data_IF_171006521358
#
_entry.id   IF_171006521358
#
_cell.length_a   1.000
_cell.length_b   1.000
_cell.length_c   1.000
_cell.angle_alpha   90.00
_cell.angle_beta   90.00
_cell.angle_gamma   90.00
#
_symmetry.space_group_name_H-M   'P 1'
#
loop_
_entity.id
_entity.type
_entity.pdbx_description
1 polymer ?
#
# COMPACT_ATOMS: atom_id res chain seq x y z
N UNK A 1 14.40 -47.72 -31.30
CA UNK A 1 13.53 -46.59 -30.06
C UNK A 1 12.80 -45.44 -30.81
N UNK A 2 11.23 -45.97 -30.97
CA UNK A 2 10.76 -45.03 -31.08
C UNK A 2 10.75 -43.36 -30.24
N UNK A 3 10.56 -42.27 -31.17
CA UNK A 3 10.77 -41.16 -30.58
C UNK A 3 9.64 -40.74 -29.42
N UNK A 4 9.72 -40.44 -28.11
CA UNK A 4 8.44 -40.21 -27.39
C UNK A 4 7.91 -39.21 -28.15
N UNK A 5 6.29 -40.12 -28.19
CA UNK A 5 5.04 -38.71 -28.54
C UNK A 5 5.64 -37.30 -27.89
N UNK A 6 5.39 -35.88 -28.55
CA UNK A 6 5.24 -34.88 -27.74
C UNK A 6 4.41 -34.68 -26.88
N UNK A 7 4.75 -33.71 -25.86
CA UNK A 7 3.59 -33.52 -24.64
C UNK A 7 2.34 -32.69 -25.31
N UNK A 8 2.74 -32.03 -26.15
CA UNK A 8 1.69 -31.63 -26.91
C UNK A 8 0.18 -32.01 -27.38
N UNK A 9 0.62 -33.48 -28.01
CA UNK A 9 -0.60 -34.14 -28.54
C UNK A 9 -1.71 -35.05 -27.32
N UNK A 10 -0.85 -34.84 -25.65
CA UNK A 10 -1.62 -35.21 -24.86
C UNK A 10 -2.39 -34.73 -23.99
N UNK A 11 -2.87 -33.51 -24.62
CA UNK A 11 -4.31 -32.15 -24.17
C UNK A 11 -5.49 -32.81 -24.34
N UNK A 12 -6.28 -32.66 -23.34
CA UNK A 12 -7.54 -32.39 -23.13
C UNK A 12 -8.27 -31.39 -22.98
N UNK A 13 -9.47 -31.21 -23.74
CA UNK A 13 -10.52 -30.00 -23.95
C UNK A 13 -10.51 -28.98 -22.12
N UNK A 14 -9.72 -27.68 -22.66
CA UNK A 14 -10.00 -26.91 -21.32
C UNK A 14 -8.32 -26.88 -20.58
N UNK A 15 -7.29 -27.47 -21.65
CA UNK A 15 -5.78 -27.06 -20.80
C UNK A 15 -5.40 -28.29 -20.32
N UNK A 16 -6.23 -29.17 -19.67
CA UNK A 16 -4.96 -30.23 -18.72
C UNK A 16 -4.59 -31.16 -20.00
N UNK A 17 -3.96 -32.37 -19.11
CA UNK A 17 -3.24 -33.21 -20.28
C UNK A 17 -3.82 -34.43 -19.57
N UNK A 18 -3.53 -35.19 -20.53
CA UNK A 18 -4.02 -36.63 -20.19
C UNK A 18 -3.45 -37.45 -18.99
N UNK A 19 -2.16 -37.18 -18.54
CA UNK A 19 -1.54 -37.01 -17.09
C UNK A 19 -2.78 -36.53 -16.16
N UNK A 20 -3.19 -35.46 -16.32
CA UNK A 20 -4.08 -35.12 -15.42
C UNK A 20 -5.61 -35.46 -15.34
N UNK A 21 -5.97 -36.53 -16.48
CA UNK A 21 -6.87 -36.79 -16.45
C UNK A 21 -7.15 -38.33 -16.07
N UNK A 22 -5.67 -39.07 -16.43
CA UNK A 22 -5.14 -40.44 -15.14
C UNK A 22 -5.73 -40.08 -13.75
N UNK A 23 -4.78 -38.87 -13.35
CA UNK A 23 -4.63 -38.70 -11.61
C UNK A 23 -6.05 -38.59 -11.37
N UNK A 24 -6.86 -37.90 -11.93
CA UNK A 24 -8.52 -37.53 -11.86
C UNK A 24 -9.26 -39.12 -11.08
N UNK A 25 -9.15 -39.83 -12.65
CA UNK A 25 -9.46 -40.95 -12.53
C UNK A 25 -8.97 -42.04 -11.21
N UNK A 26 -7.66 -41.86 -11.09
CA UNK A 26 -7.38 -42.37 -9.93
C UNK A 26 -8.44 -42.87 -8.69
N UNK A 27 -9.26 -41.29 -8.38
CA UNK A 27 -9.71 -40.94 -7.24
C UNK A 27 -11.21 -41.83 -7.47
N UNK A 28 -11.27 -42.30 -8.97
CA UNK A 28 -12.89 -42.52 -9.01
C UNK A 28 -12.45 -44.41 -8.80
N UNK A 29 -11.40 -44.72 -9.11
CA UNK A 29 -11.30 -46.52 -9.14
C UNK A 29 -11.28 -46.94 -8.04
N UNK A 30 -12.26 -47.92 -7.51
CA UNK A 30 -12.35 -48.60 -6.43
C UNK A 30 -11.52 -49.45 -6.21
N UNK A 31 -10.22 -48.96 -6.00
CA UNK A 31 -8.80 -50.07 -5.71
C UNK A 31 -8.51 -49.26 -4.12
N UNK A 32 -8.19 -50.18 -3.49
CA UNK A 32 -7.36 -49.59 -2.11
C UNK A 32 -6.68 -48.38 -2.16
N UNK A 33 -7.23 -47.82 -1.54
CA UNK A 33 -6.89 -46.47 -1.03
C UNK A 33 -4.91 -46.40 -0.87
N UNK A 34 -4.70 -47.57 -0.29
CA UNK A 34 -3.11 -47.95 -0.17
C UNK A 34 -2.48 -47.85 -1.67
N UNK A 35 -2.99 -48.52 -2.17
CA UNK A 35 -2.42 -48.55 -3.57
C UNK A 35 -2.28 -47.33 -4.85
N UNK A 36 -3.81 -46.57 -4.34
CA UNK A 36 -4.02 -45.30 -4.90
C UNK A 36 -2.90 -44.12 -4.33
N UNK A 37 -2.74 -44.52 -2.99
CA UNK A 37 -1.26 -43.56 -2.70
C UNK A 37 -0.19 -43.32 -3.09
N UNK A 38 0.35 -44.88 -3.43
CA UNK A 38 1.59 -45.25 -3.80
C UNK A 38 1.37 -44.87 -5.12
N UNK A 39 0.33 -44.90 -6.06
CA UNK A 39 0.73 -44.66 -7.64
C UNK A 39 0.49 -42.96 -7.75
N UNK A 40 -0.31 -42.72 -6.84
CA UNK A 40 -0.22 -41.10 -7.05
C UNK A 40 0.91 -40.44 -6.61
N UNK A 41 1.94 -40.75 -5.45
CA UNK A 41 2.94 -40.77 -4.88
C UNK A 41 4.20 -40.80 -5.95
N UNK A 42 4.07 -41.48 -6.82
CA UNK A 42 4.86 -42.26 -7.86
C UNK A 42 4.65 -40.60 -9.25
N UNK A 43 3.08 -40.49 -9.55
CA UNK A 43 3.14 -39.28 -10.74
C UNK A 43 3.52 -38.03 -10.16
N UNK A 44 3.54 -37.85 -8.61
CA UNK A 44 4.20 -37.12 -8.22
C UNK A 44 5.72 -36.53 -8.32
N UNK A 45 6.65 -37.40 -7.95
CA UNK A 45 8.05 -37.63 -8.09
C UNK A 45 8.41 -37.63 -9.83
N UNK A 46 7.26 -38.18 -10.58
CA UNK A 46 7.32 -37.98 -12.27
C UNK A 46 7.33 -36.65 -13.02
N UNK A 47 6.62 -35.92 -11.95
CA UNK A 47 6.50 -34.72 -12.38
C UNK A 47 5.22 -34.32 -13.22
N UNK A 48 4.52 -35.79 -13.78
CA UNK A 48 3.27 -35.35 -14.90
C UNK A 48 2.10 -35.72 -13.91
N UNK A 49 1.31 -34.59 -14.35
CA UNK A 49 -0.16 -34.23 -13.49
C UNK A 49 0.01 -33.91 -12.43
N UNK A 50 0.83 -33.64 -11.89
CA UNK A 50 1.04 -33.31 -10.45
C UNK A 50 0.31 -32.65 -9.83
N UNK A 51 0.02 -31.47 -9.89
CA UNK A 51 -0.95 -30.68 -9.53
C UNK A 51 -2.48 -31.42 -8.89
N UNK A 52 -3.01 -32.06 -10.03
CA UNK A 52 -4.14 -33.10 -9.66
C UNK A 52 -4.21 -34.53 -9.11
N UNK A 53 -2.61 -34.70 -9.05
CA UNK A 53 -2.23 -35.60 -7.87
C UNK A 53 -2.35 -35.61 -7.03
N UNK A 54 -1.63 -34.14 -6.00
CA UNK A 54 -1.79 -33.37 -5.15
C UNK A 54 -2.49 -33.33 -4.45
N UNK A 55 -4.07 -32.92 -5.57
CA UNK A 55 -5.38 -32.38 -5.39
C UNK A 55 -5.54 -33.72 -4.68
N UNK A 56 -5.86 -34.63 -4.94
CA UNK A 56 -5.95 -36.06 -4.85
C UNK A 56 -5.84 -36.52 -3.40
N UNK A 57 -4.73 -36.58 -3.61
CA UNK A 57 -3.74 -37.71 -2.59
C UNK A 57 -3.98 -36.50 -1.09
N UNK A 58 -4.72 -35.18 -0.95
CA UNK A 58 -4.99 -34.79 -0.12
C UNK A 58 -6.35 -35.14 0.50
N UNK A 59 -7.27 -35.79 -0.22
CA UNK A 59 -8.35 -36.50 0.26
C UNK A 59 -8.40 -37.86 0.62
N UNK A 60 -7.00 -38.22 0.35
CA UNK A 60 -6.76 -40.15 0.95
C UNK A 60 -6.17 -39.98 2.73
N UNK A 61 -7.21 -40.52 3.05
CA UNK A 61 -7.26 -41.32 4.83
C UNK A 61 -5.82 -41.37 5.39
N UNK A 62 -5.35 -40.46 5.89
CA UNK A 62 -3.91 -41.15 6.61
C UNK A 62 -3.14 -42.46 7.28
N UNK A 63 -4.27 -43.06 7.73
CA UNK A 63 -4.42 -44.60 8.08
C UNK A 63 -4.17 -45.47 6.61
N UNK A 64 -4.25 -44.92 5.36
CA UNK A 64 -3.81 -45.58 4.09
C UNK A 64 -2.79 -45.28 3.48
N UNK A 65 -1.48 -44.20 4.09
CA UNK A 65 -0.74 -43.38 3.74
C UNK A 65 0.67 -44.61 3.60
N UNK A 66 0.88 -44.92 2.83
CA UNK A 66 2.26 -46.24 3.04
C UNK A 66 3.72 -45.19 3.33
N UNK A 67 3.88 -45.79 4.59
CA UNK A 67 5.17 -45.27 5.27
C UNK A 67 6.49 -45.28 4.63
N UNK A 68 6.81 -46.35 3.40
CA UNK A 68 7.50 -46.01 2.70
C UNK A 68 7.64 -45.16 1.95
N UNK A 69 6.59 -44.52 1.61
CA UNK A 69 5.93 -43.77 0.44
C UNK A 69 6.20 -42.15 0.81
N UNK A 70 5.95 -42.06 2.24
CA UNK A 70 5.87 -40.99 2.87
C UNK A 70 7.17 -39.89 2.62
N UNK A 71 8.26 -40.79 2.92
CA UNK A 71 9.07 -39.42 2.84
C UNK A 71 9.72 -39.18 1.35
N UNK A 72 9.71 -40.31 0.81
CA UNK A 72 10.13 -39.69 -0.72
C UNK A 72 9.48 -39.06 -1.44
N UNK A 73 7.67 -38.79 -1.12
CA UNK A 73 6.78 -37.71 -1.75
C UNK A 73 7.37 -36.45 -0.92
N UNK A 74 7.36 -36.23 0.17
CA UNK A 74 7.46 -35.48 0.75
C UNK A 74 9.00 -34.54 0.49
N UNK A 75 10.31 -35.16 -0.14
CA UNK A 75 11.46 -34.49 -0.69
C UNK A 75 11.09 -34.17 -2.01
N UNK A 76 10.07 -34.85 -2.45
CA UNK A 76 9.77 -34.81 -3.79
C UNK A 76 9.12 -33.31 -4.13
N UNK A 77 7.89 -33.31 -2.91
CA UNK A 77 7.13 -32.09 -3.29
C UNK A 77 8.15 -30.34 -2.61
N UNK A 78 9.11 -30.74 -1.65
CA UNK A 78 9.81 -29.86 -1.24
C UNK A 78 10.61 -29.24 -2.51
N UNK A 79 11.20 -30.66 -2.98
CA UNK A 79 12.51 -30.04 -4.66
C UNK A 79 11.56 -29.34 -5.36
N UNK A 80 10.45 -29.51 -5.87
CA UNK A 80 9.26 -28.82 -6.94
C UNK A 80 8.86 -27.57 -6.05
N UNK A 81 8.65 -27.94 -4.81
CA UNK A 81 8.59 -25.33 -3.99
C UNK A 81 9.73 -25.17 -4.28
N UNK A 82 11.16 -25.98 -3.72
CA UNK A 82 12.45 -24.88 -3.90
C UNK A 82 12.35 -24.24 -5.32
N UNK A 83 12.05 -25.42 -6.54
CA UNK A 83 12.27 -24.94 -8.28
C UNK A 83 11.51 -23.97 -8.43
N UNK A 84 10.12 -23.79 -8.22
CA UNK A 84 9.58 -22.61 -8.26
C UNK A 84 10.16 -20.88 -7.90
N UNK A 85 9.39 -19.97 -8.52
CA UNK A 85 10.40 -19.40 -8.28
C UNK A 85 9.33 -18.37 -7.53
N UNK A 86 9.87 -17.60 -6.34
CA UNK A 86 8.98 -16.98 -5.18
C UNK A 86 8.06 -16.44 -5.57
N UNK A 87 7.73 -15.82 -6.38
CA UNK A 87 6.19 -14.66 -6.88
C UNK A 87 5.53 -15.73 -7.59
N UNK A 88 5.78 -17.07 -7.73
CA UNK A 88 4.54 -18.05 -7.68
C UNK A 88 4.63 -19.12 -7.20
N UNK A 89 4.71 -19.10 -5.52
CA UNK A 89 4.80 -19.87 -4.78
C UNK A 89 3.73 -19.56 -3.95
N UNK A 90 3.08 -19.08 -4.22
CA UNK A 90 1.44 -18.40 -3.22
C UNK A 90 0.70 -18.73 -4.08
N UNK A 91 0.72 -19.07 -5.48
CA UNK A 91 -0.28 -19.87 -6.45
C UNK A 91 -0.88 -20.85 -5.99
N UNK A 92 -2.32 -21.61 -6.35
CA UNK A 92 -3.37 -22.56 -6.31
C UNK A 92 -1.76 -23.99 -5.56
N UNK A 93 -1.40 -24.61 -7.31
CA UNK A 93 -0.58 -25.24 -7.04
C UNK A 93 0.42 -25.58 -5.91
N UNK A 94 1.25 -24.25 -5.20
CA UNK A 94 2.05 -24.41 -4.59
C UNK A 94 1.78 -24.22 -3.27
N UNK A 95 0.53 -23.39 -2.93
CA UNK A 95 -0.16 -23.51 -1.82
C UNK A 95 -0.63 -25.16 -1.51
N UNK A 96 -0.85 -25.93 -2.34
CA UNK A 96 -1.83 -27.70 -2.00
C UNK A 96 -0.51 -28.13 -1.79
N UNK A 97 0.16 -28.20 -2.79
CA UNK A 97 1.76 -28.97 -2.44
C UNK A 97 2.39 -29.05 -1.03
N UNK A 98 2.37 -27.33 -0.67
CA UNK A 98 2.29 -27.08 0.62
C UNK A 98 2.07 -27.43 1.94
N UNK A 99 0.87 -27.49 1.96
CA UNK A 99 0.25 -28.01 2.25
C UNK A 99 -0.15 -29.71 2.64
N UNK A 100 -0.45 -30.39 1.41
CA UNK A 100 0.49 -31.78 1.39
C UNK A 100 1.46 -32.12 2.14
N UNK A 101 2.84 -31.48 1.67
CA UNK A 101 4.27 -31.93 2.68
C UNK A 101 3.74 -31.58 4.12
N UNK A 102 3.04 -30.35 4.33
CA UNK A 102 3.42 -30.37 6.24
C UNK A 102 2.17 -31.13 6.51
N UNK A 103 1.26 -31.78 5.81
CA UNK A 103 0.56 -33.29 6.60
C UNK A 103 0.92 -34.40 6.34
N UNK A 104 2.51 -34.81 5.39
CA UNK A 104 2.65 -36.13 5.10
C UNK A 104 4.17 -35.60 6.09
N UNK A 105 4.27 -34.70 6.54
CA UNK A 105 5.66 -34.38 7.32
C UNK A 105 5.22 -34.98 9.10
N UNK A 106 4.25 -34.63 8.85
CA UNK A 106 3.08 -35.12 10.88
C UNK A 106 3.73 -36.22 10.30
N UNK A 107 3.47 -37.32 9.86
CA UNK A 107 3.59 -39.20 9.66
C UNK A 107 5.26 -39.29 9.81
N UNK A 108 6.19 -38.05 9.56
CA UNK A 108 7.22 -38.89 9.94
C UNK A 108 7.76 -38.57 11.67
N UNK A 109 9.32 -39.64 12.05
CA UNK A 109 9.61 -39.15 13.31
C UNK A 109 10.08 -37.60 13.31
N UNK A 110 10.05 -37.48 14.74
CA UNK A 110 9.85 -36.20 15.05
C UNK A 110 11.18 -35.00 14.74
N UNK A 111 12.45 -35.53 14.12
CA UNK A 111 13.82 -35.24 13.90
C UNK A 111 13.62 -34.51 12.48
N UNK A 112 12.77 -35.74 11.57
CA UNK A 112 12.38 -35.30 9.95
C UNK A 112 11.78 -34.46 9.70
N UNK A 113 10.37 -34.32 10.40
CA UNK A 113 9.33 -33.58 10.56
C UNK A 113 9.40 -32.49 11.25
N UNK A 114 10.70 -32.01 11.79
CA UNK A 114 11.17 -30.97 11.94
C UNK A 114 12.21 -30.17 10.95
N UNK A 115 12.82 -31.68 10.55
CA UNK A 115 13.68 -30.60 9.18
C UNK A 115 12.89 -30.11 8.03
N UNK A 116 11.71 -31.05 7.82
CA UNK A 116 10.78 -30.66 6.64
C UNK A 116 10.44 -28.95 6.84
N UNK A 117 9.96 -28.97 8.10
CA UNK A 117 9.37 -27.66 8.86
C UNK A 117 10.32 -26.54 8.25
N UNK A 118 11.54 -27.19 8.81
CA UNK A 118 12.48 -26.05 8.78
C UNK A 118 12.66 -25.72 6.84
N UNK A 119 13.07 -26.34 6.09
CA UNK A 119 12.83 -26.26 4.60
C UNK A 119 11.51 -25.67 4.22
N UNK A 120 10.49 -25.93 4.48
CA UNK A 120 9.47 -24.96 4.25
C UNK A 120 9.26 -23.46 4.60
N UNK A 121 9.56 -23.48 6.03
CA UNK A 121 9.91 -22.02 6.43
C UNK A 121 10.95 -21.65 5.38
N UNK A 122 12.07 -21.90 4.76
CA UNK A 122 12.77 -21.07 4.16
C UNK A 122 12.07 -21.09 2.61
N UNK A 123 11.26 -21.52 2.42
CA UNK A 123 10.29 -21.19 1.30
C UNK A 123 9.53 -20.58 0.96
N UNK A 124 8.87 -20.65 2.22
CA UNK A 124 7.87 -19.10 2.48
C UNK A 124 7.88 -18.02 2.02
N UNK A 125 6.94 -17.48 1.66
CA UNK A 125 6.42 -15.94 0.61
C UNK A 125 5.91 -15.39 2.24
N UNK A 126 6.23 -14.19 2.51
CA UNK A 126 5.50 -13.20 3.31
C UNK A 126 4.54 -12.89 2.74
N UNK A 127 3.17 -12.89 2.47
CA UNK A 127 2.17 -12.02 2.19
C UNK A 127 1.68 -10.87 2.78
N UNK A 128 2.03 -9.61 2.44
CA UNK A 128 1.43 -8.25 2.85
C UNK A 128 0.57 -8.01 2.37
N UNK A 129 -0.40 -7.89 2.86
CA UNK A 129 -1.72 -6.82 1.75
C UNK A 129 -1.78 -5.61 2.42
N UNK A 130 -1.43 -4.69 1.40
CA UNK A 130 -1.77 -2.75 1.79
C UNK A 130 -2.65 -2.54 0.79
N UNK A 131 -3.71 -1.59 1.82
CA UNK A 131 -4.58 -0.65 0.88
C UNK A 131 -4.42 0.79 0.90
N UNK A 132 -4.72 1.38 0.00
CA UNK A 132 -4.81 2.94 0.56
C UNK A 132 -6.42 3.14 1.36
N UNK A 133 -6.57 4.03 1.99
CA UNK A 133 -7.58 4.23 2.64
C UNK A 133 -8.10 5.31 1.75
N UNK A 134 -9.40 5.52 1.53
CA UNK A 134 -9.96 6.01 1.11
C UNK A 134 -10.22 7.85 1.57
N UNK A 135 -9.97 8.57 0.45
CA UNK A 135 -9.83 10.23 0.91
C UNK A 135 -8.64 10.84 2.17
N UNK A 136 -7.84 9.76 2.35
CA UNK A 136 -7.21 9.87 3.32
C UNK A 136 -5.57 10.21 2.83
N UNK A 137 -5.76 9.46 1.87
CA UNK A 137 -4.16 9.91 0.95
C UNK A 137 -3.10 8.88 2.13
N UNK A 138 -3.30 8.13 2.28
CA UNK A 138 -2.88 7.02 3.20
C UNK A 138 -2.52 5.67 2.89
N UNK A 139 -1.63 4.87 3.03
CA UNK A 139 -1.66 3.43 3.15
C UNK A 139 -2.25 3.03 4.91
N UNK A 140 -3.11 1.83 4.77
CA UNK A 140 -3.73 1.48 5.85
C UNK A 140 -2.42 0.57 6.31
N UNK A 141 -1.55 0.58 6.34
CA UNK A 141 -0.31 -0.26 7.14
C UNK A 141 0.62 0.84 7.08
N UNK A 142 0.62 1.25 8.06
CA UNK A 142 2.28 2.30 8.34
C UNK A 142 3.00 1.84 8.76
N UNK A 143 3.42 0.44 8.95
CA UNK A 143 4.07 -0.46 9.23
C UNK A 143 4.27 -2.09 8.74
N UNK A 144 4.70 -2.38 7.69
CA UNK A 144 5.25 -4.09 7.55
C UNK A 144 6.34 -4.41 8.21
N UNK A 145 6.48 -5.89 8.49
CA UNK A 145 7.95 -6.15 9.50
C UNK A 145 7.57 -7.81 8.41
N UNK A 146 8.93 -7.72 7.78
CA UNK A 146 9.66 -8.79 6.90
C UNK A 146 10.47 -9.36 7.49
N UNK A 147 10.96 -10.73 7.24
CA UNK A 147 12.09 -10.99 7.28
C UNK A 147 13.27 -10.93 6.48
N UNK A 148 14.65 -10.48 7.22
CA UNK A 148 15.74 -10.04 5.75
C UNK A 148 16.33 -11.50 4.99
N UNK A 149 16.45 -10.78 3.86
CA UNK A 149 16.67 -11.85 2.47
C UNK A 149 15.54 -12.89 2.62
N UNK A 150 14.51 -13.42 2.98
CA UNK A 150 13.41 -13.91 2.59
C UNK A 150 12.16 -12.77 1.44
N UNK A 151 11.23 -13.94 0.90
CA UNK A 151 10.61 -13.80 -0.18
C UNK A 151 9.32 -12.72 0.57
N UNK A 152 9.22 -12.10 -0.18
CA UNK A 152 7.40 -11.30 0.27
C UNK A 152 6.64 -10.97 -1.05
N UNK A 153 5.71 -10.85 -0.84
CA UNK A 153 4.62 -10.99 -1.73
C UNK A 153 4.10 -9.66 -1.41
N UNK A 154 3.85 -8.24 -1.62
CA UNK A 154 3.09 -6.98 -1.09
C UNK A 154 2.24 -6.83 -2.52
N UNK A 155 0.56 -7.18 -1.31
CA UNK A 155 -0.59 -7.41 -2.38
C UNK A 155 -0.79 -5.67 -2.44
N UNK A 156 -0.86 -4.48 -3.12
CA UNK A 156 -1.08 -3.06 -2.67
C UNK A 156 -2.39 -3.22 -3.51
N UNK A 157 -3.48 -2.60 -2.72
CA UNK A 157 -4.82 -2.39 -3.57
C UNK A 157 -5.33 -0.62 -3.43
N UNK A 158 -5.85 -0.28 -4.77
CA UNK A 158 -6.43 0.95 -4.60
C UNK A 158 -7.36 1.35 -3.67
N UNK A 159 -8.31 1.26 -2.98
CA UNK A 159 -9.49 1.75 -2.73
C UNK A 159 -10.05 3.13 -3.08
N UNK A 160 -9.31 4.04 -3.04
CA UNK A 160 -9.07 5.41 -3.08
C UNK A 160 -9.97 5.91 -4.65
N UNK A 161 -10.27 7.12 -4.59
CA UNK A 161 -10.84 7.51 -5.80
C UNK A 161 -9.29 8.34 -6.58
N UNK A 162 -8.44 8.68 -6.60
CA UNK A 162 -7.54 8.74 -7.18
C UNK A 162 -6.21 7.83 -6.94
N UNK A 163 -5.52 8.03 -8.28
CA UNK A 163 -4.28 7.09 -9.14
C UNK A 163 -2.80 7.13 -7.13
N UNK A 164 -2.43 5.70 -7.20
CA UNK A 164 -1.92 5.71 -6.57
C UNK A 164 -0.57 4.41 -7.06
N UNK A 165 0.88 5.11 -6.37
CA UNK A 165 1.75 4.16 -6.75
C UNK A 165 2.92 3.54 -5.17
N UNK A 166 3.20 2.75 -5.32
CA UNK A 166 4.05 2.57 -3.96
C UNK A 166 5.43 2.53 -4.67
N UNK A 167 6.84 3.11 -4.04
CA UNK A 167 7.96 2.84 -4.36
C UNK A 167 8.92 2.39 -2.94
N UNK A 168 9.46 1.30 -2.52
CA UNK A 168 10.31 0.96 -2.07
C UNK A 168 11.72 1.60 -1.72
N UNK A 169 12.08 2.19 -0.86
CA UNK A 169 13.49 3.05 -0.94
C UNK A 169 14.49 2.62 -0.36
N UNK A 170 16.01 2.85 -0.16
CA UNK A 170 16.94 2.54 0.52
C UNK A 170 16.80 3.54 1.63
N UNK A 171 17.05 3.20 3.39
CA UNK A 171 16.77 3.81 4.15
C UNK A 171 17.16 5.51 3.90
N UNK A 172 16.84 6.50 4.35
CA UNK A 172 17.66 8.05 4.12
C UNK A 172 16.89 8.55 2.54
N UNK A 173 17.01 7.84 2.11
CA UNK A 173 16.27 8.30 0.66
C UNK A 173 15.04 8.87 0.51
N UNK A 174 13.96 8.84 1.10
CA UNK A 174 12.64 9.03 0.79
C UNK A 174 11.94 9.86 0.33
N UNK A 175 12.64 11.26 0.88
CA UNK A 175 12.66 12.47 0.91
C UNK A 175 13.21 12.95 -0.35
N UNK A 176 14.37 12.65 -1.04
CA UNK A 176 15.29 12.54 -2.56
C UNK A 176 14.47 12.09 -3.40
N UNK A 177 13.81 10.70 -3.10
CA UNK A 177 13.11 10.23 -4.10
C UNK A 177 11.73 10.86 -4.11
N UNK A 178 10.41 11.31 -2.90
CA UNK A 178 9.83 11.84 -3.47
C UNK A 178 9.78 13.84 -4.27
N UNK A 179 10.74 13.98 -3.95
CA UNK A 179 10.87 15.55 -4.18
C UNK A 179 11.66 15.52 -5.85
N UNK A 180 12.33 14.23 -6.29
CA UNK A 180 12.50 13.82 -7.53
C UNK A 180 11.21 13.56 -8.37
N UNK A 181 10.06 11.88 -7.25
CA UNK A 181 9.22 12.38 -8.35
C UNK A 181 8.21 13.69 -8.56
N UNK A 182 8.18 14.74 -7.83
CA UNK A 182 7.51 15.76 -8.25
C UNK A 182 8.36 16.71 -9.46
N UNK A 183 9.48 16.87 -9.29
CA UNK A 183 10.21 17.32 -10.56
C UNK A 183 10.46 16.71 -11.92
N UNK A 184 10.16 15.13 -11.83
CA UNK A 184 9.77 14.46 -12.83
C UNK A 184 8.39 14.57 -13.68
N UNK A 185 7.46 14.85 -13.06
CA UNK A 185 6.08 14.60 -12.76
C UNK A 185 5.43 14.95 -14.07
N UNK A 186 6.15 15.75 -14.76
CA UNK A 186 5.78 16.55 -16.07
C UNK A 186 6.78 15.54 -17.36
N UNK A 187 7.50 15.14 -17.39
CA UNK A 187 8.61 14.74 -18.32
C UNK A 187 7.60 13.75 -19.30
N UNK A 188 7.71 13.82 -20.45
CA UNK A 188 6.57 13.07 -21.41
C UNK A 188 7.20 11.08 -21.20
N UNK A 189 7.92 10.76 -20.05
CA UNK A 189 7.93 9.52 -20.07
C UNK A 189 7.54 8.96 -18.93
N UNK A 190 7.03 10.31 -18.20
CA UNK A 190 6.28 9.95 -16.56
C UNK A 190 5.08 9.11 -16.74
N UNK A 191 4.09 9.01 -17.57
CA UNK A 191 3.14 7.52 -17.44
C UNK A 191 3.53 6.07 -17.81
N UNK A 192 5.12 6.16 -18.65
CA UNK A 192 5.42 4.84 -19.21
C UNK A 192 6.28 4.60 -17.52
N UNK A 193 6.61 5.26 -17.13
CA UNK A 193 7.75 5.14 -15.86
C UNK A 193 6.56 4.69 -14.53
N UNK A 194 5.12 5.30 -15.08
CA UNK A 194 3.82 5.22 -13.93
C UNK A 194 4.53 5.53 -12.61
N UNK A 195 4.62 7.20 -12.45
CA UNK A 195 5.24 8.06 -12.09
C UNK A 195 6.20 8.05 -10.85
N UNK A 196 7.08 6.66 -11.67
CA UNK A 196 8.23 6.39 -10.17
C UNK A 196 9.55 7.24 -10.96
N UNK A 197 10.22 8.08 -10.32
CA UNK A 197 11.83 8.41 -11.15
C UNK A 197 12.52 7.74 -10.94
N UNK A 198 13.39 8.04 -12.09
CA UNK A 198 14.49 7.15 -12.17
C UNK A 198 15.75 7.62 -10.82
N UNK A 199 15.74 6.81 -10.01
CA UNK A 199 16.91 6.71 -9.02
C UNK A 199 17.29 5.37 -8.79
N UNK A 200 18.34 5.48 -8.37
CA UNK A 200 19.05 3.62 -8.09
C UNK A 200 18.83 3.86 -6.64
N UNK A 201 18.01 4.57 -5.82
CA UNK A 201 17.70 4.20 -4.32
C UNK A 201 16.70 4.23 -4.52
N UNK A 202 15.28 3.37 -5.40
CA UNK A 202 14.54 2.85 -5.31
C UNK A 202 14.79 1.02 -5.86
N UNK A 203 14.52 0.68 -4.69
CA UNK A 203 14.75 -0.70 -4.97
C UNK A 203 13.71 -2.06 -5.54
N UNK A 204 12.22 -1.59 -5.17
CA UNK A 204 10.78 -1.88 -5.94
C UNK A 204 9.81 -1.09 -6.00
N UNK A 205 8.93 -1.05 -6.81
CA UNK A 205 7.89 -0.63 -6.87
C UNK A 205 6.61 -0.89 -7.78
N UNK A 206 5.58 -0.18 -7.40
CA UNK A 206 4.23 -0.78 -8.07
C UNK A 206 3.91 -0.15 -9.71
N UNK A 207 2.99 -0.51 -10.30
CA UNK A 207 2.71 0.69 -11.15
C UNK A 207 1.66 1.64 -10.27
N UNK A 208 1.34 2.73 -11.98
CA UNK A 208 -0.18 3.26 -10.75
C UNK A 208 -1.13 2.36 -11.19
N UNK A 209 -1.74 2.47 -9.72
CA UNK A 209 -2.67 2.12 -10.04
C UNK A 209 -4.24 2.98 -9.52
N UNK A 210 -5.11 2.37 -10.82
CA UNK A 210 -6.20 3.22 -10.91
C UNK A 210 -7.19 3.05 -9.56
N UNK A 211 -8.30 3.72 -9.10
CA UNK A 211 -9.17 3.24 -8.44
C UNK A 211 -10.06 1.74 -8.95
N UNK A 212 -9.41 1.39 -8.10
CA UNK A 212 -10.39 -0.34 -7.76
C UNK A 212 -9.25 -1.40 -8.44
N UNK A 213 -7.66 -0.72 -8.45
CA UNK A 213 -6.99 -1.63 -9.18
C UNK A 213 -6.34 -1.87 -7.73
N UNK A 214 -5.67 -3.69 -8.62
CA UNK A 214 -4.58 -4.45 -7.48
C UNK A 214 -3.34 -4.88 -8.03
N UNK A 215 -1.92 -4.69 -7.54
CA UNK A 215 -1.06 -5.54 -7.75
C UNK A 215 -0.30 -6.02 -6.75
N UNK A 216 -0.15 -7.20 -7.07
CA UNK A 216 0.91 -8.19 -6.19
C UNK A 216 2.46 -7.92 -6.69
N UNK A 217 3.09 -7.49 -5.96
CA UNK A 217 4.43 -7.20 -6.15
C UNK A 217 5.27 -8.21 -5.34
N UNK A 218 6.18 -8.86 -6.30
CA UNK A 218 6.97 -9.68 -5.01
C UNK A 218 8.65 -9.48 -5.23
N UNK A 219 9.00 -9.60 -4.22
CA UNK A 219 10.62 -9.29 -4.14
C UNK A 219 11.33 -10.03 -3.34
N UNK A 220 12.65 -9.83 -3.02
CA UNK A 220 13.50 -10.32 -1.68
C UNK A 220 13.55 -9.26 -1.16
N UNK A 221 13.01 -9.60 0.51
CA UNK A 221 13.60 -8.45 1.36
C UNK A 221 14.92 -8.29 1.08
N UNK A 222 15.55 -7.32 1.50
CA UNK A 222 16.84 -6.62 1.73
C UNK A 222 17.58 -7.40 2.73
N UNK A 223 19.07 -7.64 2.59
CA UNK A 223 19.28 -8.64 3.73
C UNK A 223 20.29 -7.78 4.50
N UNK A 224 20.19 -6.67 4.77
CA UNK A 224 20.54 -5.55 5.80
C UNK A 224 19.15 -5.29 6.51
N UNK A 225 18.91 -5.83 7.83
CA UNK A 225 18.04 -5.00 8.56
C UNK A 225 18.06 -3.64 8.58
N UNK A 226 16.91 -2.97 8.77
CA UNK A 226 17.09 -1.75 8.10
C UNK A 226 15.75 -1.21 8.24
N UNK A 227 15.31 -0.03 7.96
CA UNK A 227 13.56 0.46 8.26
C UNK A 227 13.92 1.41 6.75
N UNK A 228 13.41 0.61 5.90
CA UNK A 228 13.13 0.91 4.72
C UNK A 228 11.49 1.77 4.29
N UNK A 229 11.57 2.69 3.48
CA UNK A 229 10.88 3.61 3.38
C UNK A 229 9.77 3.00 2.37
N UNK A 230 8.36 2.95 2.25
CA UNK A 230 7.14 2.76 1.40
C UNK A 230 6.82 4.04 1.34
N UNK A 231 6.93 4.90 -0.36
CA UNK A 231 6.21 5.95 -0.45
C UNK A 231 5.59 5.76 -1.76
N UNK A 232 4.46 6.61 -1.20
CA UNK A 232 3.78 6.97 -2.95
C UNK A 232 4.61 7.74 -3.58
N UNK A 233 4.87 7.67 -4.64
CA UNK A 233 5.82 8.58 -5.47
C UNK A 233 4.44 9.29 -6.45
N UNK A 234 3.34 9.40 -6.79
CA UNK A 234 2.72 9.83 -7.52
C UNK A 234 2.88 11.31 -6.89
N UNK A 235 2.21 12.47 -7.93
CA UNK A 235 3.09 13.75 -7.17
C UNK A 235 2.30 14.27 -6.22
N UNK A 236 3.12 15.20 -4.95
CA UNK A 236 2.26 15.56 -4.45
C UNK A 236 2.15 14.58 -3.19
N UNK A 237 2.43 13.24 -3.51
CA UNK A 237 1.39 12.40 -1.95
C UNK A 237 2.45 11.59 -1.30
N UNK A 238 3.93 11.79 -1.95
CA UNK A 238 4.90 11.47 -0.81
C UNK A 238 5.12 11.71 0.69
N UNK A 239 4.97 13.16 1.02
CA UNK A 239 4.40 13.76 2.17
C UNK A 239 3.67 13.25 3.21
N UNK A 240 2.81 12.60 2.83
CA UNK A 240 1.59 11.80 3.58
C UNK A 240 1.47 10.87 3.98
N UNK A 241 1.95 10.06 2.45
CA UNK A 241 1.59 8.67 2.05
C UNK A 241 2.70 8.12 2.04
N UNK A 242 2.89 7.73 2.80
CA UNK A 242 4.47 6.68 3.13
C UNK A 242 3.85 5.70 4.34
N UNK A 243 4.74 4.91 4.29
CA UNK A 243 4.80 3.78 5.24
C UNK A 243 6.35 3.00 5.56
N UNK A 244 6.40 2.53 6.85
CA UNK A 244 7.45 1.99 7.14
C UNK A 244 7.93 0.21 6.72
N UNK A 245 8.77 -0.25 5.53
CA UNK A 245 9.08 -1.81 5.93
C UNK A 245 10.20 -1.94 6.50
N UNK A 246 9.99 -2.59 7.88
CA UNK A 246 11.10 -3.05 8.93
C UNK A 246 11.82 -4.25 8.44
N UNK A 247 12.50 -4.36 8.04
CA UNK A 247 13.68 -5.66 7.58
C UNK A 247 14.30 -6.47 9.11
N UNK A 248 13.72 -7.32 9.47
CA UNK A 248 14.79 -7.70 10.42
C UNK A 248 15.23 -8.99 10.52
N UNK A 249 16.07 -9.91 11.60
CA UNK A 249 16.61 -11.20 11.21
C UNK A 249 15.60 -12.30 11.86
N UNK A 250 14.72 -11.66 13.10
CA UNK A 250 13.38 -12.09 13.12
C UNK A 250 12.35 -11.70 13.54
N UNK A 251 11.36 -12.44 12.81
CA UNK A 251 10.46 -11.76 12.48
C UNK A 251 9.37 -11.65 14.10
N UNK A 252 9.17 -13.04 14.57
CA UNK A 252 8.40 -13.31 15.82
C UNK A 252 9.39 -12.49 16.80
N UNK A 253 10.68 -12.86 17.15
CA UNK A 253 11.39 -11.87 18.21
C UNK A 253 10.58 -10.20 17.98
N UNK A 254 10.77 -9.84 16.60
CA UNK A 254 10.33 -8.08 16.64
C UNK A 254 8.77 -8.06 17.41
N UNK A 255 7.91 -8.94 16.86
CA UNK A 255 6.38 -9.57 16.95
C UNK A 255 6.13 -9.70 18.64
N UNK A 256 7.44 -10.45 19.32
CA UNK A 256 7.18 -10.42 21.11
C UNK A 256 7.15 -8.96 21.58
N UNK A 257 7.87 -8.14 21.22
CA UNK A 257 8.87 -6.49 21.89
C UNK A 257 9.51 -6.12 20.71
N UNK A 258 8.43 -5.28 20.47
CA UNK A 258 9.35 -4.33 19.14
C UNK A 258 10.61 -3.32 19.45
N UNK A 259 10.10 -2.65 20.85
CA UNK A 259 10.62 -1.56 21.23
C UNK A 259 12.34 -2.30 21.90
N UNK A 260 11.80 -3.24 22.57
CA UNK A 260 13.51 -3.79 23.34
C UNK A 260 14.39 -4.56 21.55
N UNK A 261 13.52 -5.30 20.91
CA UNK A 261 14.15 -5.85 19.38
C UNK A 261 14.82 -4.07 18.81
N UNK A 262 14.14 -3.30 18.45
CA UNK A 262 14.64 -2.09 18.01
C UNK A 262 16.11 -1.58 18.69
N UNK A 263 15.74 -1.55 20.13
CA UNK A 263 16.94 -1.07 20.79
C UNK A 263 17.85 -2.42 20.84
N UNK A 264 17.96 -3.31 21.15
CA UNK A 264 18.96 -4.72 20.98
C UNK A 264 19.42 -4.34 19.68
N UNK A 265 18.75 -4.34 18.33
CA UNK A 265 19.22 -4.61 17.38
C UNK A 265 19.78 -3.60 16.60
N UNK A 266 19.92 -2.22 17.42
CA UNK A 266 20.37 -0.93 16.79
C UNK A 266 19.92 -0.53 15.58
N UNK A 267 18.40 -0.73 14.71
CA UNK A 267 17.78 -0.64 14.12
C UNK A 267 17.30 0.66 14.14
N UNK A 268 17.95 1.88 13.41
CA UNK A 268 17.83 3.51 13.27
C UNK A 268 16.92 3.69 12.56
N UNK A 269 15.77 4.56 12.74
CA UNK A 269 15.06 5.23 11.72
C UNK A 269 15.55 6.51 10.55
N UNK A 270 15.84 6.19 9.35
CA UNK A 270 16.97 7.42 8.98
C UNK A 270 15.75 8.66 8.35
N UNK A 271 14.67 8.23 7.66
CA UNK A 271 14.03 9.52 7.16
C UNK A 271 12.99 10.02 8.56
N UNK A 272 12.89 11.33 8.68
CA UNK A 272 12.24 12.13 9.71
C UNK A 272 10.49 11.69 9.38
N UNK A 273 9.95 11.97 8.64
CA UNK A 273 8.93 11.50 8.39
C UNK A 273 8.33 9.93 9.12
N UNK A 274 9.18 8.97 8.73
CA UNK A 274 8.95 7.74 9.23
C UNK A 274 8.87 8.09 10.93
N UNK A 275 9.75 8.87 11.90
CA UNK A 275 9.85 8.43 12.96
C UNK A 275 8.60 8.67 14.00
N UNK A 276 7.52 9.23 13.22
CA UNK A 276 6.25 9.75 13.40
C UNK A 276 5.27 8.56 13.44
N UNK A 277 5.22 7.53 12.81
CA UNK A 277 4.42 6.75 12.53
C UNK A 277 4.58 5.55 13.66
N UNK A 278 2.89 5.57 13.64
CA UNK A 278 2.41 4.73 14.76
C UNK A 278 1.75 5.80 16.12
N UNK A 279 2.43 7.14 16.35
CA UNK A 279 1.58 8.34 16.52
C UNK A 279 0.51 8.97 15.60
N UNK A 280 -0.76 8.21 16.21
CA UNK A 280 -1.95 9.11 15.37
C UNK A 280 -3.11 9.19 16.20
N UNK A 281 -4.06 10.32 16.49
CA UNK A 281 -5.05 10.81 17.09
C UNK A 281 -5.81 11.18 15.81
N UNK A 282 -7.45 10.73 16.15
CA UNK A 282 -8.31 10.90 15.15
C UNK A 282 -9.13 12.05 16.09
N UNK A 283 -8.80 13.20 15.81
CA UNK A 283 -9.09 14.16 16.63
C UNK A 283 -10.78 14.45 15.89
N UNK A 284 -11.85 14.49 17.06
CA UNK A 284 -13.11 14.94 16.78
C UNK A 284 -12.92 16.38 16.78
N UNK A 285 -14.28 16.39 16.18
CA UNK A 285 -14.71 18.44 16.77
C UNK A 285 -14.98 18.90 18.37
N UNK A 286 -15.61 17.93 18.92
CA UNK A 286 -15.74 17.95 20.38
C UNK A 286 -14.58 17.58 21.58
N UNK A 287 -13.26 17.40 20.88
CA UNK A 287 -12.79 17.47 21.72
C UNK A 287 -11.49 18.60 21.46
N UNK A 288 -12.00 19.75 20.84
CA UNK A 288 -11.12 20.38 20.41
C UNK A 288 -11.89 21.66 20.33
N UNK A 289 -13.58 21.81 20.35
CA UNK A 289 -14.47 23.04 19.70
C UNK A 289 -14.25 23.74 21.05
N UNK A 290 -14.11 23.79 22.28
CA UNK A 290 -14.15 24.61 23.27
C UNK A 290 -12.74 25.17 23.56
N UNK A 291 -11.80 24.91 22.84
CA UNK A 291 -10.22 25.44 23.11
C UNK A 291 -10.44 26.42 21.32
N UNK A 292 -11.09 26.59 20.26
CA UNK A 292 -11.51 27.60 19.60
C UNK A 292 -12.43 28.74 19.54
N UNK A 293 -13.42 28.80 20.67
CA UNK A 293 -14.63 29.60 20.87
C UNK A 293 -14.06 30.34 22.44
N UNK A 294 -13.85 31.29 22.65
CA UNK A 294 -12.57 31.45 21.35
C UNK A 294 -11.33 30.99 21.65
N UNK A 295 -10.63 31.28 20.15
CA UNK A 295 -9.40 30.48 20.38
C UNK A 295 -8.69 31.50 21.57
N UNK A 296 -7.83 31.36 21.90
CA UNK A 296 -6.66 31.78 22.97
C UNK A 296 -5.58 32.16 22.33
N UNK A 297 -5.06 33.32 23.41
CA UNK A 297 -3.68 34.06 22.77
C UNK A 297 -2.68 33.38 23.21
N UNK A 298 -1.84 33.87 22.94
CA UNK A 298 -0.31 33.21 23.50
C UNK A 298 0.09 31.82 22.89
N UNK A 299 -0.77 32.13 21.39
CA UNK A 299 -0.73 30.91 20.41
C UNK A 299 1.03 31.20 19.31
N UNK A 300 1.92 30.30 19.43
CA UNK A 300 2.82 30.10 18.63
C UNK A 300 3.11 30.19 17.54
N UNK A 301 3.15 31.20 16.76
CA UNK A 301 3.65 31.29 15.19
C UNK A 301 4.55 29.96 14.22
N UNK A 302 5.24 29.85 15.04
CA UNK A 302 6.47 28.87 14.24
C UNK A 302 6.20 27.27 14.71
N UNK A 303 5.31 27.21 15.74
CA UNK A 303 4.13 26.29 15.62
C UNK A 303 3.72 25.56 14.57
N UNK A 304 2.41 26.70 14.43
CA UNK A 304 2.01 26.89 13.59
C UNK A 304 1.94 26.41 12.47
N UNK A 305 3.24 27.38 11.78
CA UNK A 305 3.58 27.54 10.31
C UNK A 305 4.16 25.61 10.05
N UNK A 306 5.14 25.62 11.07
CA UNK A 306 5.78 24.14 11.10
C UNK A 306 4.78 23.21 11.11
N UNK A 307 3.38 22.82 11.71
CA UNK A 307 2.26 22.36 12.00
C UNK A 307 1.73 22.19 10.27
N UNK A 308 1.78 23.79 9.48
CA UNK A 308 1.24 23.75 8.11
C UNK A 308 2.00 23.24 7.26
N UNK A 309 3.10 23.01 7.43
CA UNK A 309 4.11 22.11 6.68
C UNK A 309 3.67 20.66 6.89
N UNK A 310 3.80 20.33 7.81
CA UNK A 310 4.05 18.44 8.62
C UNK A 310 2.42 18.13 8.47
N UNK A 311 1.49 18.63 8.11
CA UNK A 311 0.07 18.20 7.82
C UNK A 311 -0.42 18.62 7.04
N UNK A 312 1.11 19.20 5.57
CA UNK A 312 1.05 19.21 3.74
C UNK A 312 -0.14 19.83 3.68
N UNK A 313 -0.58 20.79 4.44
CA UNK A 313 -1.64 22.00 3.89
C UNK A 313 -0.86 23.05 2.84
N UNK A 314 0.53 23.10 2.92
CA UNK A 314 1.39 23.81 1.82
C UNK A 314 1.67 23.19 0.20
N UNK A 315 1.19 21.97 0.32
CA UNK A 315 0.82 21.64 -0.86
C UNK A 315 -0.46 22.11 -1.34
N UNK A 316 -1.06 22.43 -1.50
CA UNK A 316 -2.45 23.29 -1.67
C UNK A 316 -2.51 24.42 -1.87
N UNK A 317 -2.12 24.82 -0.39
CA UNK A 317 -2.57 25.74 -0.02
C UNK A 317 -1.59 27.24 0.02
N UNK A 318 -1.99 28.37 0.31
CA UNK A 318 -1.44 29.69 -0.38
C UNK A 318 -1.26 30.45 1.25
N UNK A 319 -0.49 30.71 1.91
CA UNK A 319 -0.51 31.56 3.01
C UNK A 319 0.66 32.21 3.15
N UNK A 320 0.57 33.62 2.74
CA UNK A 320 1.70 34.52 2.84
C UNK A 320 2.26 34.15 1.81
N UNK A 321 3.47 34.36 1.62
CA UNK A 321 4.51 33.49 0.30
C UNK A 321 4.54 31.96 0.36
N UNK A 322 3.93 31.67 1.28
CA UNK A 322 3.98 29.96 1.21
C UNK A 322 2.98 29.42 0.42
N UNK A 323 3.61 27.75 0.05
CA UNK A 323 3.06 27.00 -0.38
C UNK A 323 2.07 27.55 -2.07
N UNK A 324 1.06 26.43 -2.01
CA UNK A 324 0.55 26.53 -3.67
C UNK A 324 -0.84 27.48 -3.72
N UNK A 325 -1.44 28.12 -5.04
CA UNK A 325 -2.49 28.06 -5.45
C UNK A 325 -4.00 27.13 -5.81
N UNK A 326 -3.50 25.64 -5.23
CA UNK A 326 -4.16 25.08 -5.89
C UNK A 326 -5.77 24.78 -5.09
N UNK A 327 -5.43 25.03 -3.88
CA UNK A 327 -6.72 25.24 -2.91
C UNK A 327 -7.27 26.40 -2.59
N UNK A 328 -7.78 27.41 -1.92
CA UNK A 328 -7.62 28.90 -1.37
C UNK A 328 -6.84 29.36 -1.14
N UNK A 329 -7.08 30.39 -1.08
CA UNK A 329 -5.67 31.32 -1.11
C UNK A 329 -6.33 31.96 0.99
N UNK A 330 -5.37 31.39 2.00
CA UNK A 330 -5.57 30.84 3.02
C UNK A 330 -5.60 32.43 4.04
N UNK A 331 -4.76 33.42 2.91
CA UNK A 331 -4.28 34.79 3.41
C UNK A 331 -5.26 35.58 2.94
N UNK A 332 -5.67 35.47 1.86
CA UNK A 332 -7.46 35.88 1.17
C UNK A 332 -8.85 35.93 2.00
N UNK A 333 -8.83 34.79 3.18
CA UNK A 333 -9.90 33.61 3.35
C UNK A 333 -10.98 34.92 3.45
N UNK A 334 -12.10 34.51 3.48
CA UNK A 334 -12.89 35.37 4.30
C UNK A 334 -13.26 35.89 5.50
N UNK A 335 -13.60 36.81 5.38
CA UNK A 335 -13.11 37.59 7.08
C UNK A 335 -14.19 36.55 8.36
N UNK A 336 -15.41 36.28 7.80
CA UNK A 336 -16.37 35.54 8.05
C UNK A 336 -15.99 33.66 8.75
N UNK A 337 -15.07 33.50 7.57
CA UNK A 337 -14.60 32.60 8.09
C UNK A 337 -13.39 32.52 8.26
N UNK A 338 -12.67 33.16 8.74
CA UNK A 338 -11.57 33.55 9.76
C UNK A 338 -12.04 33.19 11.31
N UNK A 339 -12.73 31.98 11.89
CA UNK A 339 -12.90 31.97 12.73
C UNK A 339 -12.71 30.42 13.29
N UNK A 340 -12.25 30.36 14.31
CA UNK A 340 -11.58 28.42 14.99
C UNK A 340 -12.41 27.68 14.51
N UNK A 341 -13.35 27.71 14.90
CA UNK A 341 -14.54 27.12 14.19
C UNK A 341 -14.89 26.30 13.00
N UNK A 342 -14.42 27.61 12.33
CA UNK A 342 -14.93 27.31 10.99
C UNK A 342 -13.84 26.27 10.46
N UNK A 343 -12.94 27.05 10.90
CA UNK A 343 -11.34 26.40 10.45
C UNK A 343 -11.74 25.36 10.82
N UNK A 344 -11.60 24.49 12.02
CA UNK A 344 -11.54 23.46 12.90
C UNK A 344 -12.74 22.43 12.05
N UNK A 345 -13.61 22.91 11.75
CA UNK A 345 -14.53 22.06 10.88
C UNK A 345 -13.79 21.93 9.22
N UNK A 346 -13.70 22.54 8.80
CA UNK A 346 -12.94 22.30 7.50
C UNK A 346 -11.82 21.60 7.44
N UNK A 347 -10.71 21.91 8.79
CA UNK A 347 -9.79 20.44 8.61
C UNK A 347 -9.93 19.11 8.91
N UNK A 348 -11.17 19.20 9.85
CA UNK A 348 -11.49 17.63 10.22
C UNK A 348 -12.37 16.98 9.36
N UNK A 349 -13.57 17.93 8.66
CA UNK A 349 -14.37 17.72 7.55
C UNK A 349 -14.19 18.25 6.46
N UNK A 350 -12.99 18.30 5.51
CA UNK A 350 -13.12 18.97 4.57
C UNK A 350 -14.35 18.76 3.14
N UNK A 351 -15.10 17.91 3.27
CA UNK A 351 -15.84 17.73 2.20
C UNK A 351 -17.44 18.13 2.49
N UNK A 352 -17.36 18.57 4.04
CA UNK A 352 -18.62 18.79 4.53
C UNK A 352 -19.68 20.62 3.53
N UNK A 353 -18.65 21.25 3.07
CA UNK A 353 -18.58 22.24 2.26
C UNK A 353 -17.35 22.46 1.02
N UNK A 354 -17.73 22.09 0.02
CA UNK A 354 -16.99 22.10 -1.39
C UNK A 354 -17.27 23.27 -1.78
N UNK A 355 -16.55 23.99 -2.23
CA UNK A 355 -17.07 25.66 -3.09
C UNK A 355 -16.57 24.73 -4.21
N UNK A 356 -17.72 25.39 -5.19
CA UNK A 356 -17.87 25.34 -6.89
C UNK A 356 -16.59 25.17 -7.24
N UNK A 357 -15.39 26.63 -7.19
CA UNK A 357 -14.52 26.08 -8.27
C UNK A 357 -13.37 24.69 -7.63
N UNK A 358 -13.69 24.26 -6.14
CA UNK A 358 -12.57 23.55 -6.08
C UNK A 358 -13.14 22.14 -5.95
N UNK A 359 -14.56 22.19 -6.59
CA UNK A 359 -15.35 20.96 -6.83
C UNK A 359 -14.73 19.71 -8.07
N UNK A 360 -14.40 18.51 -7.35
CA UNK A 360 -14.22 17.59 -8.33
C UNK A 360 -15.15 17.20 -8.72
N UNK A 361 -15.19 16.51 -10.44
CA UNK A 361 -16.56 16.09 -10.82
C UNK A 361 -15.99 14.87 -11.23
N UNK A 362 -16.82 13.89 -11.66
CA UNK A 362 -16.65 12.54 -12.49
C UNK A 362 -17.45 12.44 -13.65
N UNK A 363 -16.82 12.47 -15.04
CA UNK A 363 -17.39 12.33 -16.05
C UNK A 363 -17.49 11.44 -16.53
N UNK A 364 -18.49 9.85 -17.33
CA UNK A 364 -18.67 8.49 -17.46
C UNK A 364 -18.60 9.65 -19.33
N UNK A 365 -17.86 9.10 -19.55
CA UNK A 365 -17.82 9.28 -21.30
C UNK A 365 -19.04 8.11 -21.80
N UNK A 366 -19.25 8.34 -22.96
CA UNK A 366 -19.52 7.36 -24.23
C UNK A 366 -18.56 6.52 -24.70
N UNK A 367 -17.56 6.58 -24.32
CA UNK A 367 -16.49 5.44 -24.40
C UNK A 367 -16.31 4.24 -23.48
N UNK A 368 -17.18 4.61 -22.63
CA UNK A 368 -16.83 4.11 -20.74
C UNK A 368 -15.54 4.11 -20.23
N UNK A 369 -15.34 5.40 -20.32
CA UNK A 369 -14.10 5.94 -20.01
C UNK A 369 -14.02 7.00 -18.40
N UNK A 370 -13.85 6.75 -17.23
CA UNK A 370 -14.22 7.57 -16.34
C UNK A 370 -13.29 8.18 -15.77
N UNK A 371 -13.26 9.73 -16.41
CA UNK A 371 -12.69 11.28 -15.74
C UNK A 371 -12.23 11.70 -14.89
N UNK A 372 -12.06 11.50 -13.41
CA UNK A 372 -12.39 12.32 -12.44
C UNK A 372 -11.27 13.31 -12.11
N UNK A 373 -11.61 14.76 -12.13
CA UNK A 373 -11.43 16.09 -11.82
C UNK A 373 -11.49 16.95 -11.52
N UNK A 374 -10.94 18.16 -11.53
CA UNK A 374 -11.54 19.48 -11.22
C UNK A 374 -11.78 20.51 -12.32
N UNK A 375 -12.62 20.93 -12.40
CA UNK A 375 -13.18 21.76 -13.74
C UNK A 375 -12.07 22.85 -14.09
N UNK A 376 -11.09 23.33 -15.19
CA UNK A 376 -10.27 24.70 -14.95
C UNK A 376 -11.33 25.43 -15.88
N UNK A 377 -11.71 24.92 -16.71
CA UNK A 377 -12.38 25.72 -17.87
C UNK A 377 -13.72 24.99 -18.69
N UNK A 378 -14.27 25.76 -18.77
CA UNK A 378 -15.53 25.23 -19.59
C UNK A 378 -16.21 26.01 -20.61
N UNK A 379 -16.08 25.52 -22.11
CA UNK A 379 -16.95 26.24 -22.79
C UNK A 379 -18.32 25.80 -23.30
N UNK A 380 -18.87 26.03 -24.45
CA UNK A 380 -20.14 25.88 -25.05
C UNK A 380 -20.15 24.25 -25.59
N UNK A 381 -18.96 23.87 -25.82
CA UNK A 381 -18.11 22.95 -26.37
C UNK A 381 -17.71 21.49 -25.85
N UNK A 382 -16.77 22.24 -24.95
CA UNK A 382 -15.69 21.11 -24.36
C UNK A 382 -15.38 21.73 -22.83
N UNK A 383 -15.16 20.98 -21.94
CA UNK A 383 -14.60 20.85 -20.81
C UNK A 383 -13.47 20.48 -20.21
N UNK A 384 -12.51 21.09 -19.81
CA UNK A 384 -11.12 21.19 -19.20
C UNK A 384 -11.14 20.44 -18.17
N UNK A 385 -10.91 19.55 -17.41
CA UNK A 385 -10.40 18.76 -16.44
C UNK A 385 -8.87 18.63 -15.73
N UNK A 386 -8.71 19.01 -14.88
CA UNK A 386 -7.58 18.59 -13.72
C UNK A 386 -7.56 17.20 -13.22
N UNK A 387 -6.53 15.76 -13.36
CA UNK A 387 -7.22 15.22 -12.59
C UNK A 387 -6.32 14.89 -11.21
N UNK A 388 -5.23 15.63 -11.23
CA UNK A 388 -4.53 15.81 -10.14
C UNK A 388 -3.65 17.09 -10.29
N UNK A 389 -3.75 18.14 -9.90
CA UNK A 389 -3.68 19.50 -9.58
C UNK A 389 -1.99 19.74 -9.42
N UNK A 390 -1.64 18.55 -8.74
CA UNK A 390 -0.06 18.85 -7.99
C UNK A 390 0.66 17.83 -9.26
N UNK A 391 -0.04 17.20 -10.13
CA UNK A 391 0.76 16.71 -10.66
C UNK A 391 1.38 17.79 -12.29
N UNK A 392 1.02 18.92 -11.67
CA UNK A 392 0.86 19.78 -13.03
C UNK A 392 0.95 19.39 -14.24
N UNK A 393 0.22 18.18 -14.65
CA UNK A 393 0.11 17.29 -15.98
C UNK A 393 -1.17 18.83 -16.94
N UNK A 394 -0.83 18.50 -18.12
CA UNK A 394 -2.09 19.33 -19.06
C UNK A 394 -3.65 18.83 -18.77
N UNK A 395 -4.30 19.70 -18.69
CA UNK A 395 -5.88 19.10 -18.43
C UNK A 395 -6.41 18.58 -19.80
N UNK A 396 -6.88 17.57 -19.32
CA UNK A 396 -8.10 16.87 -20.38
C UNK A 396 -8.93 17.42 -20.66
N UNK A 397 -8.63 17.34 -22.20
CA UNK A 397 -10.10 18.08 -22.85
C UNK A 397 -11.28 17.13 -23.41
N UNK A 398 -12.06 17.27 -22.68
CA UNK A 398 -13.25 16.53 -22.67
C UNK A 398 -14.50 16.82 -23.44
N UNK A 399 -15.20 16.94 -25.17
CA UNK A 399 -15.58 17.06 -25.80
C UNK A 399 -17.16 16.81 -25.11
N UNK A 400 -18.08 17.83 -25.10
CA UNK A 400 -19.33 17.52 -24.05
C UNK A 400 -20.63 16.39 -24.63
N UNK A 401 -20.11 16.85 -25.41
CA UNK A 401 -21.35 15.54 -26.74
C UNK A 401 -20.58 13.83 -26.22
N UNK A 402 -19.44 13.86 -25.70
CA UNK A 402 -18.89 12.71 -25.40
C UNK A 402 -19.25 12.24 -24.08
N UNK A 403 -19.35 13.05 -23.10
CA UNK A 403 -20.47 12.92 -21.53
C UNK A 403 -21.49 12.29 -21.79
N UNK A 404 -21.80 11.27 -21.11
CA UNK A 404 -22.66 10.25 -20.98
C UNK A 404 -23.53 10.99 -19.37
N UNK A 405 -22.48 11.19 -18.59
CA UNK A 405 -23.02 11.09 -16.97
C UNK A 405 -21.77 12.61 -16.77
N UNK A 406 -22.18 13.79 -15.95
CA UNK A 406 -21.37 14.15 -15.07
C UNK A 406 -21.76 14.34 -13.06
N UNK A 407 -21.01 13.90 -12.66
CA UNK A 407 -21.73 13.73 -11.41
C UNK A 407 -20.69 14.46 -10.48
N UNK A 408 -21.42 15.26 -9.28
CA UNK A 408 -20.41 16.20 -8.68
C UNK A 408 -19.72 15.35 -7.62
N UNK A 409 -18.56 15.10 -7.49
CA UNK A 409 -17.66 14.06 -6.20
C UNK A 409 -17.91 14.28 -4.60
N UNK A 410 -18.56 13.55 -4.04
CA UNK A 410 -18.93 13.75 -2.41
C UNK A 410 -18.06 14.39 -1.70
N UNK A 411 -16.67 14.02 -2.29
CA UNK A 411 -15.22 14.16 -1.52
C UNK A 411 -14.83 14.97 -2.05
N UNK A 412 -13.64 15.76 -1.00
CA UNK A 412 -13.21 17.08 -1.36
C UNK A 412 -11.55 16.71 -1.95
N UNK A 413 -10.81 16.94 -2.86
CA UNK A 413 -9.35 16.81 -2.80
C UNK A 413 -8.46 16.75 -1.30
N UNK A 414 -9.16 17.97 -0.66
CA UNK A 414 -8.63 18.07 0.70
C UNK A 414 -8.82 16.92 1.29
N UNK A 415 -7.81 15.94 2.15
CA UNK A 415 -7.66 14.94 2.54
C UNK A 415 -8.38 15.08 3.63
N UNK A 416 -9.02 13.77 4.32
CA UNK A 416 -9.30 13.76 6.21
C UNK A 416 -8.37 13.12 7.04
N UNK A 417 -8.15 14.05 8.34
CA UNK A 417 -7.50 13.14 9.18
C UNK A 417 -5.95 14.07 9.02
N UNK A 418 -5.73 15.11 8.55
CA UNK A 418 -4.77 15.89 8.24
C UNK A 418 -3.94 16.44 9.76
N UNK A 419 -5.09 16.16 10.85
CA UNK A 419 -3.99 16.70 11.70
C UNK A 419 -4.06 15.42 12.75
N UNK A 420 -3.99 14.33 12.67
CA UNK A 420 -3.73 13.02 12.99
C UNK A 420 -2.17 13.01 13.98
N UNK A 421 -1.35 13.65 12.80
CA UNK A 421 -0.06 13.68 13.57
C UNK A 421 0.36 14.58 14.35
N UNK A 422 -0.35 16.06 14.85
CA UNK A 422 -0.68 16.94 15.70
C UNK A 422 -1.29 16.20 17.19
N UNK A 423 -0.62 17.00 18.18
CA UNK A 423 -0.77 16.69 19.42
C UNK A 423 -2.09 18.18 19.77
N UNK A 424 -2.74 18.55 20.33
CA UNK A 424 -3.63 19.05 20.91
C UNK A 424 -3.33 20.72 20.59
N UNK A 425 -2.05 21.14 21.15
CA UNK A 425 -1.24 22.65 20.85
C UNK A 425 -0.97 22.92 19.75
N UNK A 426 -0.16 21.56 18.70
CA UNK A 426 -0.21 21.87 18.04
C UNK A 426 -1.31 21.97 17.19
N UNK A 427 -2.25 21.44 17.23
CA UNK A 427 -3.50 21.88 16.35
C UNK A 427 -4.05 23.55 16.33
N UNK A 428 -4.16 23.81 17.41
CA UNK A 428 -4.72 25.19 18.06
C UNK A 428 -3.43 26.24 17.39
N UNK A 429 -2.62 25.82 17.28
CA UNK A 429 -1.51 26.74 17.01
C UNK A 429 -0.95 26.96 15.34
N UNK A 430 -1.60 25.77 14.88
CA UNK A 430 -2.15 25.71 13.54
C UNK A 430 -3.62 26.26 12.84
N UNK A 431 -4.55 26.55 14.16
CA UNK A 431 -5.72 27.01 13.76
C UNK A 431 -5.48 28.30 13.93
N UNK A 432 -4.54 29.00 14.75
CA UNK A 432 -4.14 30.52 15.61
C UNK A 432 -3.20 30.93 13.79
N UNK A 433 -2.69 30.02 13.29
CA UNK A 433 -1.61 30.29 11.92
C UNK A 433 -2.42 31.12 10.98
N UNK A 434 -3.64 29.69 10.80
CA UNK A 434 -4.45 30.35 9.56
C UNK A 434 -5.32 31.17 9.71
N UNK A 435 -6.05 31.18 11.24
CA UNK A 435 -7.06 32.68 11.75
C UNK A 435 -6.54 33.88 11.40
N UNK A 436 -4.77 33.80 11.61
CA UNK A 436 -3.75 35.09 11.22
C UNK A 436 -4.08 35.30 9.85
N UNK A 437 -4.01 34.73 9.11
CA UNK A 437 -3.79 34.63 7.77
C UNK A 437 -2.42 34.70 7.75
N UNK A 438 -1.46 34.17 8.13
CA UNK A 438 -0.01 34.08 8.40
C UNK A 438 0.94 35.17 8.84
N UNK A 439 0.14 36.03 9.02
CA UNK A 439 0.54 37.65 9.86
C UNK A 439 1.17 36.93 11.49
N UNK A 440 2.53 36.96 11.00
CA UNK A 440 3.59 36.64 12.77
C UNK A 440 3.26 38.14 13.67
N UNK A 441 2.41 38.99 13.53
CA UNK A 441 1.99 40.00 13.98
C UNK A 441 0.96 40.09 14.95
N UNK A 442 0.01 39.45 14.24
CA UNK A 442 -1.14 39.37 14.90
C UNK A 442 -1.61 38.87 16.48
N UNK A 443 -2.74 40.23 16.89
CA UNK A 443 -2.65 39.24 18.37
C UNK A 443 -3.33 38.52 18.69
N UNK A 444 -3.22 37.17 18.34
CA UNK A 444 -3.77 35.95 18.01
C UNK A 444 -1.79 35.48 18.90
N UNK A 445 -0.96 36.29 18.63
CA UNK A 445 0.02 35.99 19.01
C UNK A 445 0.94 36.65 20.19
N UNK A 446 -0.11 37.71 20.70
CA UNK A 446 0.49 38.58 21.63
C UNK A 446 0.03 37.87 23.08
N UNK A 447 1.14 38.27 23.99
CA UNK A 447 0.46 37.67 25.33
C UNK A 447 0.85 36.53 26.10
N UNK A 448 2.18 35.98 24.98
CA UNK A 448 2.12 34.40 25.69
C UNK A 448 3.83 34.86 26.30
N UNK A 449 3.93 33.98 28.20
CA UNK A 449 4.72 33.71 28.18
C UNK A 449 5.46 32.57 27.45
N UNK A 450 6.65 32.55 26.97
CA UNK A 450 7.44 31.81 26.90
C UNK A 450 7.36 30.19 28.09
N UNK A 451 6.01 29.41 27.87
CA UNK A 451 6.40 28.51 28.37
C UNK A 451 7.16 27.04 27.52
N UNK A 452 8.50 27.47 27.88
CA UNK A 452 9.48 25.98 27.38
C UNK A 452 9.06 25.26 27.94
N UNK A 453 8.21 24.05 27.13
CA UNK A 453 7.93 22.37 27.71
C UNK A 453 9.10 21.99 26.87
N UNK A 454 10.36 21.51 28.26
CA UNK A 454 11.27 20.57 27.64
C UNK A 454 10.61 19.40 27.19
N UNK A 455 10.64 18.71 26.34
CA UNK A 455 10.70 17.72 26.23
C UNK A 455 11.20 16.71 25.29
#
# INVERSE_FOLDING_TARGET
>A
NPSPIPDELFSTGGGRSLYDEVAAAVAGIGADDAQKFADLAAMVRGGRGRDTAVSVLRGIDRKHWSQKEVLPLVDSLVAYLTQIPAKYRTGSSAVEATELTRSLSAALPAAQAKAVADRLQNLDVRVVAISTVPHRMIYDKEKIVVAAGKAVELRLSNADQMPHNLAITLPGAMEEVGLLAEATAQTPDVMARQYVPKSDKILWSSQLLQPGDSQALSFEAPRTPGVYPMVCTYPGHWRRMHAAMIVVENVDDYLADPEKYLATNKIVVQDELLKLIGQRHEWKLDDLLEFVQPLEKGRSYQVGFNAFKVSSCVACHKIGDEGQAIGPDLTKLDPMKRNGEHILRSLLNPSEKIEEKYQSYSFVLTSGKVVTGMILAETDADVSVIENPLAKAKPVVIAKADIEERTKAAKSIMPEGLLDKLTREEVLDLIAFVHAGGNEKADTYAGGEHHHHDH
#
